data_IF_095600554827
#
_entry.id   IF_095600554827
#
_cell.length_a   1.000
_cell.length_b   1.000
_cell.length_c   1.000
_cell.angle_alpha   90.00
_cell.angle_beta   90.00
_cell.angle_gamma   90.00
#
_symmetry.space_group_name_H-M   'P 1'
#
loop_
_entity.id
_entity.type
_entity.pdbx_description
1 polymer ?
#
# COMPACT_ATOMS: atom_id res chain seq x y z
N UNK A 1 -3.60 21.28 -0.57
CA UNK A 1 -3.86 21.45 -0.56
C UNK A 1 -3.95 22.01 -1.43
N UNK A 2 -4.09 21.03 -1.31
CA UNK A 2 -3.66 21.76 -1.72
C UNK A 2 -4.12 21.44 -2.82
N UNK A 3 -3.75 20.50 -3.12
CA UNK A 3 -3.92 21.04 -3.28
C UNK A 3 -4.11 20.37 -4.03
N UNK A 4 -4.23 20.50 -4.04
CA UNK A 4 -3.81 20.11 -5.40
C UNK A 4 -4.29 20.08 -5.80
N UNK A 5 -4.08 20.04 -5.62
CA UNK A 5 -4.30 19.76 -6.52
C UNK A 5 -4.27 20.23 -7.03
N UNK A 6 -4.55 19.65 -7.76
CA UNK A 6 -4.14 19.63 -8.19
C UNK A 6 -4.61 19.61 -8.60
N UNK A 7 -4.44 19.33 -8.85
CA UNK A 7 -4.81 19.44 -10.11
C UNK A 7 -4.56 19.48 -10.99
N UNK A 8 -4.93 19.15 -11.14
CA UNK A 8 -4.67 18.93 -12.13
C UNK A 8 -3.61 18.64 -12.85
N UNK A 9 -3.22 18.82 -13.06
CA UNK A 9 -2.59 18.63 -13.47
C UNK A 9 -2.25 17.98 -13.89
N UNK A 10 -2.17 17.76 -13.12
CA UNK A 10 -1.67 17.35 -13.60
C UNK A 10 -1.85 16.59 -14.62
N UNK A 11 -1.94 15.89 -14.32
CA UNK A 11 -1.89 15.91 -15.14
C UNK A 11 -2.10 15.41 -16.30
N UNK A 12 -2.28 15.65 -16.51
CA UNK A 12 -2.10 15.82 -17.81
C UNK A 12 -1.54 15.56 -18.02
N UNK A 13 -0.81 15.08 -18.60
CA UNK A 13 -0.70 15.21 -19.11
C UNK A 13 -0.57 14.13 -19.64
N UNK A 14 -0.73 13.90 -18.86
CA UNK A 14 -0.28 13.40 -19.88
C UNK A 14 -0.39 12.66 -20.95
N UNK A 15 -0.86 12.61 -21.17
CA UNK A 15 -0.80 12.39 -21.42
C UNK A 15 -0.48 12.00 -21.94
N UNK A 16 -0.14 12.28 -22.75
CA UNK A 16 -0.28 12.36 -22.96
C UNK A 16 0.35 11.19 -23.67
N UNK A 17 0.52 11.25 -23.48
CA UNK A 17 0.70 10.84 -24.26
C UNK A 17 0.92 9.88 -24.54
N UNK A 18 1.10 9.76 -24.92
CA UNK A 18 1.38 9.17 -25.08
C UNK A 18 1.59 8.10 -25.29
N UNK A 19 1.65 8.13 -25.64
CA UNK A 19 1.78 7.18 -25.58
C UNK A 19 1.68 6.68 -26.11
N UNK A 20 1.66 6.41 -25.88
CA UNK A 20 1.76 5.54 -26.08
C UNK A 20 2.21 4.69 -26.38
N UNK A 21 1.87 4.97 -26.05
CA UNK A 21 2.62 4.35 -26.07
C UNK A 21 2.61 3.13 -25.98
N UNK A 22 2.45 2.24 -26.41
CA UNK A 22 2.22 1.29 -26.21
C UNK A 22 2.89 0.54 -25.95
N UNK A 23 3.32 0.06 -25.94
CA UNK A 23 3.97 -0.14 -25.33
C UNK A 23 4.52 -1.64 -25.30
N UNK A 24 5.74 -1.86 -25.73
CA UNK A 24 5.82 -3.79 -25.44
C UNK A 24 6.30 -4.00 -23.80
N UNK A 25 6.82 -3.00 -22.98
CA UNK A 25 6.83 -2.94 -21.42
C UNK A 25 5.29 -2.92 -20.81
N UNK A 26 4.48 -3.05 -21.50
CA UNK A 26 2.87 -2.73 -21.20
C UNK A 26 2.43 -4.36 -20.02
N UNK A 27 2.91 -5.22 -20.13
CA UNK A 27 2.66 -6.21 -19.48
C UNK A 27 3.62 -6.01 -18.31
N UNK A 28 4.65 -5.71 -17.97
CA UNK A 28 5.61 -5.20 -17.29
C UNK A 28 5.05 -4.03 -16.09
N UNK A 29 4.24 -2.97 -16.88
CA UNK A 29 3.30 -1.88 -16.30
C UNK A 29 2.16 -2.92 -15.61
N UNK A 30 1.93 -4.44 -15.81
CA UNK A 30 0.81 -4.80 -15.15
C UNK A 30 1.41 -5.56 -14.56
N UNK A 31 2.66 -5.78 -13.94
CA UNK A 31 2.63 -6.68 -12.74
C UNK A 31 2.64 -6.06 -11.61
N UNK A 32 1.93 -6.95 -11.09
CA UNK A 32 1.04 -6.91 -9.96
C UNK A 32 0.96 -7.79 -9.11
N UNK A 33 0.99 -7.92 -7.88
CA UNK A 33 0.99 -8.49 -6.85
C UNK A 33 0.10 -8.55 -5.79
N UNK A 34 -0.80 -9.64 -5.23
CA UNK A 34 -1.59 -8.94 -4.07
C UNK A 34 -1.03 -9.87 -2.32
N UNK A 35 -1.18 -9.15 -1.86
CA UNK A 35 -0.96 -10.16 -0.54
C UNK A 35 -2.20 -9.63 0.58
N UNK A 36 -2.31 -10.47 0.83
CA UNK A 36 -3.43 -10.44 2.48
C UNK A 36 -2.91 -11.04 3.04
N UNK A 37 -2.84 -10.18 4.58
CA UNK A 37 -2.73 -9.95 5.99
C UNK A 37 -3.92 -9.64 6.66
N UNK A 38 -3.39 -10.46 7.94
CA UNK A 38 -4.99 -10.58 8.81
C UNK A 38 -4.22 -10.58 10.19
N UNK A 39 -5.09 -9.58 11.23
CA UNK A 39 -4.20 -9.39 12.34
C UNK A 39 -4.38 -11.03 12.97
N UNK A 40 -5.29 -12.26 12.41
CA UNK A 40 -5.12 -12.94 13.59
C UNK A 40 -4.53 -14.40 12.43
N UNK A 41 -3.92 -14.14 10.96
CA UNK A 41 -3.66 -15.02 10.08
C UNK A 41 -2.47 -15.87 10.52
N UNK A 42 -2.26 -16.25 9.10
CA UNK A 42 -1.21 -17.42 9.19
C UNK A 42 0.28 -16.78 8.81
N UNK A 43 0.34 -15.39 8.52
CA UNK A 43 1.45 -14.05 8.81
C UNK A 43 1.39 -13.20 10.06
N UNK A 44 0.88 -13.75 11.08
CA UNK A 44 0.66 -13.05 11.90
C UNK A 44 1.54 -11.20 12.04
N UNK A 45 0.71 -10.75 12.63
CA UNK A 45 1.86 -9.18 12.77
C UNK A 45 3.13 -9.44 13.89
N UNK A 46 3.91 -8.96 13.19
CA UNK A 46 4.72 -8.77 14.07
C UNK A 46 5.16 -8.35 15.42
N UNK A 47 4.19 -7.19 15.52
CA UNK A 47 3.91 -6.48 16.54
C UNK A 47 2.63 -5.88 17.01
N UNK A 48 1.82 -5.69 18.15
CA UNK A 48 0.43 -5.61 18.13
C UNK A 48 0.59 -4.59 19.62
N UNK A 49 -0.08 -3.34 19.47
CA UNK A 49 -0.19 -2.81 20.46
C UNK A 49 -1.68 -2.23 20.92
N UNK A 50 -1.89 -2.24 22.75
CA UNK A 50 -3.56 -1.67 23.02
C UNK A 50 -3.56 -0.36 22.84
N UNK A 51 -4.20 0.68 22.24
CA UNK A 51 -3.89 1.92 22.41
C UNK A 51 -4.96 1.98 23.22
N UNK A 52 -5.33 1.53 23.95
CA UNK A 52 -6.47 1.92 24.91
C UNK A 52 -8.12 2.18 24.22
N UNK A 53 -9.45 2.54 24.91
CA UNK A 53 -10.23 2.54 24.19
C UNK A 53 -11.26 1.58 23.01
N UNK A 54 -10.36 0.51 23.41
CA UNK A 54 -10.85 -0.22 22.05
C UNK A 54 -9.96 -0.11 20.34
N UNK A 55 -8.60 0.94 20.67
CA UNK A 55 -8.17 0.57 19.39
C UNK A 55 -6.92 -0.39 19.66
N UNK A 56 -6.41 -0.35 18.60
CA UNK A 56 -4.96 -1.10 18.42
C UNK A 56 -4.34 -1.22 17.34
N UNK A 57 -2.73 -1.12 17.72
CA UNK A 57 -1.78 -1.16 16.38
C UNK A 57 -1.65 -1.90 16.19
N UNK A 58 -1.41 -3.01 14.58
CA UNK A 58 -0.93 -3.96 14.35
C UNK A 58 0.45 -3.64 13.23
N UNK A 59 1.22 -4.25 13.20
CA UNK A 59 2.47 -4.05 12.42
C UNK A 59 2.94 -5.36 11.41
N UNK A 60 3.61 -5.11 10.32
CA UNK A 60 3.89 -6.33 9.90
C UNK A 60 5.36 -5.89 9.26
N UNK A 61 6.60 -5.64 10.10
CA UNK A 61 7.57 -5.40 9.97
C UNK A 61 8.74 -5.71 9.22
N UNK A 62 8.83 -5.49 7.90
CA UNK A 62 9.91 -5.49 7.30
C UNK A 62 9.58 -7.05 7.05
N UNK A 63 8.53 -7.81 6.88
CA UNK A 63 8.27 -9.05 6.05
C UNK A 63 7.76 -9.11 4.73
N UNK A 64 7.65 -7.84 4.38
CA UNK A 64 7.09 -7.84 2.68
C UNK A 64 8.47 -6.88 1.46
N UNK A 65 8.51 -7.41 0.40
CA UNK A 65 9.01 -6.77 -0.54
C UNK A 65 8.35 -6.62 -1.80
N UNK A 66 9.10 -5.51 -2.35
CA UNK A 66 8.32 -5.06 -4.07
C UNK A 66 9.45 -5.23 -4.47
N UNK A 67 9.53 -6.06 -6.06
CA UNK A 67 10.15 -6.09 -6.87
C UNK A 67 10.52 -4.47 -7.80
N UNK A 68 11.41 -4.75 -8.45
CA UNK A 68 11.75 -3.07 -9.12
C UNK A 68 10.13 -3.49 -10.27
N UNK A 69 9.53 -2.27 -10.26
CA UNK A 69 8.75 -1.74 -11.14
C UNK A 69 7.10 -2.50 -10.75
N UNK A 70 7.33 -2.89 -9.83
CA UNK A 70 6.07 -4.11 -9.32
C UNK A 70 4.96 -2.99 -8.39
N UNK A 71 4.18 -3.38 -9.13
CA UNK A 71 2.70 -3.10 -7.63
C UNK A 71 2.14 -3.82 -6.62
N UNK A 72 2.29 -3.85 -5.37
CA UNK A 72 1.84 -4.43 -4.62
C UNK A 72 0.54 -3.87 -3.87
N UNK A 73 -0.51 -5.04 -4.04
CA UNK A 73 -2.07 -4.77 -3.87
C UNK A 73 -2.31 -5.49 -2.38
N UNK A 74 -2.30 -4.41 -1.07
CA UNK A 74 -1.97 -5.46 0.11
C UNK A 74 -3.74 -5.25 0.79
N UNK A 75 -4.00 -6.37 1.34
CA UNK A 75 -4.95 -6.36 1.41
C UNK A 75 -4.99 -6.78 3.23
N UNK A 76 -5.12 -5.30 4.32
CA UNK A 76 -4.95 -5.46 5.27
C UNK A 76 -6.77 -6.06 6.23
N UNK A 77 -6.55 -7.30 7.00
CA UNK A 77 -7.66 -7.47 7.24
C UNK A 77 -7.96 -7.35 8.78
N UNK A 78 -8.76 -7.04 9.32
CA UNK A 78 -8.91 -6.72 10.34
C UNK A 78 -9.64 -7.62 11.40
N UNK A 79 -10.46 -8.64 10.39
CA UNK A 79 -11.66 -9.60 10.83
C UNK A 79 -12.53 -9.06 11.29
N UNK A 80 -12.62 -9.65 12.93
CA UNK A 80 -13.74 -9.14 13.15
C UNK A 80 -13.99 -7.87 14.10
N UNK A 81 -12.63 -6.63 13.75
CA UNK A 81 -12.36 -5.32 14.48
C UNK A 81 -12.84 -4.63 13.14
N UNK A 82 -12.94 -3.59 13.34
CA UNK A 82 -12.80 -2.30 12.72
C UNK A 82 -11.89 -1.96 11.89
N UNK A 83 -11.37 -1.48 11.09
CA UNK A 83 -10.00 -0.76 10.15
C UNK A 83 -10.39 0.77 10.58
N UNK A 84 -9.34 1.26 11.25
CA UNK A 84 -9.51 2.85 11.42
C UNK A 84 -8.51 3.57 9.90
N UNK A 85 -7.16 3.21 10.30
CA UNK A 85 -6.26 3.37 9.07
C UNK A 85 -4.88 2.43 9.10
N UNK A 86 -4.88 2.46 7.38
CA UNK A 86 -3.58 1.32 7.02
C UNK A 86 -2.87 2.42 6.88
N UNK A 87 -1.04 2.26 6.64
CA UNK A 87 -0.29 2.61 6.11
C UNK A 87 1.35 1.66 6.26
N UNK A 88 2.27 2.31 5.56
CA UNK A 88 3.44 1.76 5.32
C UNK A 88 3.97 2.40 5.35
N UNK A 89 5.73 1.86 5.66
CA UNK A 89 7.15 2.10 5.67
C UNK A 89 7.96 1.75 5.07
N UNK A 90 9.11 2.64 3.83
CA UNK A 90 10.23 1.90 3.57
C UNK A 90 11.24 1.77 4.12
N UNK A 91 12.27 0.58 4.20
CA UNK A 91 13.30 0.56 5.07
C UNK A 91 14.55 1.32 4.69
N UNK A 92 14.31 1.85 3.47
CA UNK A 92 15.43 3.17 2.95
C UNK A 92 14.59 4.21 2.47
N UNK A 93 15.27 5.02 1.79
CA UNK A 93 14.81 6.21 1.61
C UNK A 93 14.73 6.60 0.20
N UNK A 94 14.85 5.77 -0.30
CA UNK A 94 14.61 6.21 -2.06
C UNK A 94 12.73 6.15 -2.10
N UNK A 95 12.36 6.53 -3.38
CA UNK A 95 10.78 6.71 -3.73
C UNK A 95 9.61 5.28 -3.76
N UNK A 96 8.94 5.41 -3.08
CA UNK A 96 8.29 4.20 -2.98
C UNK A 96 6.76 5.39 -2.39
N UNK A 97 5.28 4.73 -3.77
CA UNK A 97 4.66 5.62 -3.93
C UNK A 97 3.46 4.84 -3.95
N UNK A 98 2.44 5.19 -2.80
CA UNK A 98 1.18 4.66 -2.37
C UNK A 98 0.33 5.38 -4.03
N UNK A 99 -0.19 3.98 -4.27
CA UNK A 99 -0.77 5.24 -5.61
C UNK A 99 -2.15 4.79 -5.04
N UNK A 100 -2.43 4.14 -4.22
CA UNK A 100 -4.22 4.19 -3.31
C UNK A 100 -4.22 3.53 -1.59
N UNK A 101 -4.87 4.30 -0.85
CA UNK A 101 -4.85 3.97 0.35
C UNK A 101 -6.33 4.12 0.77
N UNK A 102 -6.86 3.42 1.01
CA UNK A 102 -8.36 3.34 1.56
C UNK A 102 -9.17 2.30 2.37
N UNK A 103 -10.28 2.48 3.11
CA UNK A 103 -11.10 0.99 3.62
C UNK A 103 -11.79 0.57 2.62
N UNK A 104 -11.78 -0.64 2.33
CA UNK A 104 -12.55 -0.66 1.30
C UNK A 104 -13.48 -1.79 1.40
N UNK A 105 -13.84 -2.03 3.48
CA UNK A 105 -14.63 -2.12 3.74
C UNK A 105 -14.74 -2.04 5.44
N UNK A 106 -15.76 -2.62 6.17
CA UNK A 106 -15.74 -1.99 7.54
C UNK A 106 -14.06 -2.68 7.91
N UNK A 107 -14.08 -3.68 7.67
CA UNK A 107 -12.71 -4.79 8.00
C UNK A 107 -11.04 -4.73 7.37
N UNK A 108 -11.22 -3.81 6.27
CA UNK A 108 -10.34 -3.94 5.48
C UNK A 108 -10.36 -2.75 4.88
N UNK A 109 -8.33 -2.26 5.18
CA UNK A 109 -7.80 -1.26 4.40
C UNK A 109 -6.72 -2.09 3.10
N UNK A 110 -7.08 -1.38 2.79
CA UNK A 110 -6.06 -1.60 1.02
C UNK A 110 -5.32 -0.74 0.51
N UNK A 111 -4.16 -1.05 0.60
CA UNK A 111 -2.83 0.09 0.04
C UNK A 111 -2.40 -0.59 -0.66
N UNK A 112 -2.22 -0.33 -2.20
CA UNK A 112 -1.44 -0.27 -3.14
C UNK A 112 -0.31 0.74 -3.36
N UNK A 113 1.22 -0.20 -3.84
CA UNK A 113 2.22 0.19 -3.60
C UNK A 113 3.42 -0.22 -4.45
N UNK A 114 3.70 0.88 -5.25
CA UNK A 114 4.52 0.80 -6.58
C UNK A 114 6.00 0.85 -6.11
N UNK A 115 6.77 0.25 -6.32
CA UNK A 115 8.47 0.46 -6.07
C UNK A 115 8.57 1.03 -7.87
N UNK A 116 9.54 2.35 -8.08
CA UNK A 116 9.62 3.01 -9.23
C UNK A 116 11.24 2.54 -9.69
N UNK A 117 12.15 1.72 -8.12
CA UNK A 117 13.50 1.89 -8.29
C UNK A 117 13.65 0.43 -9.07
N UNK A 118 14.79 0.35 -9.00
CA UNK A 118 15.59 -0.76 -9.77
C UNK A 118 15.87 -1.97 -9.02
N UNK A 119 15.89 -1.56 -7.60
CA UNK A 119 16.01 -2.96 -6.47
C UNK A 119 14.99 -3.19 -5.59
N UNK A 120 14.86 -4.06 -5.30
CA UNK A 120 14.08 -5.09 -4.52
C UNK A 120 13.94 -4.08 -2.96
N UNK A 121 12.67 -4.01 -2.87
CA UNK A 121 12.35 -2.92 -1.44
C UNK A 121 11.81 -3.84 -0.41
N UNK A 122 12.43 -3.54 0.57
CA UNK A 122 11.29 -4.15 1.86
C UNK A 122 10.90 -2.49 2.35
N UNK A 123 9.19 -3.26 2.55
CA UNK A 123 8.53 -2.21 3.65
C UNK A 123 7.50 -3.49 4.72
N UNK A 124 7.37 -2.23 5.85
CA UNK A 124 6.89 -2.76 6.72
C UNK A 124 4.88 -1.99 6.49
N UNK A 125 3.92 -2.71 6.98
CA UNK A 125 3.08 -2.22 6.84
C UNK A 125 2.39 -2.29 7.82
N UNK A 126 1.55 -1.50 8.43
CA UNK A 126 0.70 -1.02 9.74
C UNK A 126 -0.79 -0.49 9.55
N UNK A 127 -1.46 -1.42 10.97
CA UNK A 127 -3.13 -1.30 10.13
C UNK A 127 -3.67 -0.29 12.14
N UNK A 128 -4.65 0.17 11.68
CA UNK A 128 -5.16 1.19 12.98
C UNK A 128 -6.32 0.33 13.04
N UNK A 129 -7.23 -0.05 14.42
CA UNK A 129 -8.08 -0.55 14.27
C UNK A 129 -8.75 -0.73 15.25
N UNK A 130 -10.41 -0.45 15.69
CA UNK A 130 -11.00 -0.76 16.70
C UNK A 130 -12.04 -1.35 17.06
N UNK A 131 -12.13 -1.86 18.35
CA UNK A 131 -12.65 -3.24 18.78
C UNK A 131 -14.33 -2.79 19.09
#
# INVERSE_FOLDING_TARGET
MYHYYYGPALIPYFTHTHNTQRNPDFSERQRRREITLNVDGIIPPSSSEDLGDGFYSFAWAGQQVIDPGEYLVCHLEGRDIQVINGGFTPRDTAPLYAIASFPRRRNQWVIIIHNPVQTQRAISLYLIAKR
#
